data_IF_126990470229
#
_entry.id   IF_126990470229
#
_cell.length_a   1.000
_cell.length_b   1.000
_cell.length_c   1.000
_cell.angle_alpha   90.00
_cell.angle_beta   90.00
_cell.angle_gamma   90.00
#
_symmetry.space_group_name_H-M   'P 1'
#
loop_
_entity.id
_entity.type
_entity.pdbx_description
1 polymer ?
#
# COMPACT_ATOMS: atom_id res chain seq x y z
N UNK A 1 17.01 -6.42 -18.95
CA UNK A 1 17.15 -6.92 -17.62
C UNK A 1 17.92 -8.21 -18.00
N UNK A 2 18.53 -8.85 -17.84
CA UNK A 2 19.44 -10.28 -17.45
C UNK A 2 18.80 -10.94 -16.33
N UNK A 3 18.49 -12.36 -16.41
CA UNK A 3 17.40 -12.86 -15.72
C UNK A 3 18.42 -12.71 -14.08
N UNK A 4 17.46 -12.36 -12.86
CA UNK A 4 18.20 -12.27 -11.76
C UNK A 4 18.14 -13.44 -11.16
N UNK A 5 19.50 -13.81 -10.54
CA UNK A 5 20.02 -15.39 -9.91
C UNK A 5 18.98 -15.91 -9.46
N UNK A 6 18.53 -17.20 -9.45
CA UNK A 6 17.71 -17.42 -8.33
C UNK A 6 17.73 -17.41 -7.13
N UNK A 7 18.53 -17.13 -6.61
CA UNK A 7 18.95 -16.67 -4.94
C UNK A 7 18.61 -15.68 -4.65
N UNK A 8 18.35 -14.86 -5.73
CA UNK A 8 18.21 -13.28 -5.50
C UNK A 8 16.85 -13.36 -5.62
N UNK A 9 16.04 -14.60 -6.54
CA UNK A 9 14.55 -13.70 -6.11
C UNK A 9 13.84 -14.68 -5.37
N UNK A 10 14.40 -15.53 -4.89
CA UNK A 10 13.89 -16.19 -3.38
C UNK A 10 14.25 -15.04 -2.14
N UNK A 11 15.40 -14.28 -1.92
CA UNK A 11 15.71 -13.32 -0.77
C UNK A 11 14.88 -12.07 -1.00
N UNK A 12 14.17 -11.51 -2.40
CA UNK A 12 13.36 -10.52 -1.98
C UNK A 12 12.40 -11.10 -2.47
N UNK A 13 11.34 -12.71 -2.56
CA UNK A 13 10.39 -13.47 -2.07
C UNK A 13 10.27 -12.85 -0.51
N UNK A 14 10.84 -13.98 0.30
CA UNK A 14 11.32 -13.64 1.46
C UNK A 14 10.91 -12.15 2.15
N UNK A 15 11.93 -11.04 1.77
CA UNK A 15 11.49 -9.89 2.07
C UNK A 15 10.00 -8.94 1.50
N UNK A 16 9.55 -9.04 0.59
CA UNK A 16 8.34 -9.12 0.34
C UNK A 16 6.82 -9.47 1.15
N UNK A 17 7.23 -10.49 1.79
CA UNK A 17 6.56 -11.28 2.64
C UNK A 17 6.64 -11.00 4.18
N UNK A 18 7.88 -10.59 4.35
CA UNK A 18 8.39 -9.85 5.89
C UNK A 18 7.66 -8.91 5.58
N UNK A 19 7.33 -7.56 5.06
CA UNK A 19 7.16 -6.61 4.80
C UNK A 19 5.74 -6.56 4.55
N UNK A 20 4.99 -7.33 4.19
CA UNK A 20 3.66 -7.31 3.97
C UNK A 20 3.12 -8.30 5.28
N UNK A 21 3.81 -8.86 5.75
CA UNK A 21 3.43 -9.50 7.04
C UNK A 21 3.02 -8.34 8.19
N UNK A 22 4.37 -7.74 8.42
CA UNK A 22 4.73 -6.84 9.11
C UNK A 22 3.85 -5.53 9.23
N UNK A 23 3.46 -5.22 7.84
CA UNK A 23 2.47 -4.05 7.67
C UNK A 23 1.18 -4.72 8.10
N UNK A 24 0.14 -5.86 7.73
CA UNK A 24 -0.78 -6.32 8.75
C UNK A 24 -0.74 -6.17 10.08
N UNK A 25 0.37 -6.62 10.49
CA UNK A 25 0.49 -6.88 11.88
C UNK A 25 0.62 -5.25 13.06
N UNK A 26 1.54 -4.69 12.60
CA UNK A 26 1.23 -3.43 12.58
C UNK A 26 0.05 -2.38 12.51
N UNK A 27 -0.82 -2.37 11.38
CA UNK A 27 -2.05 -2.30 11.39
C UNK A 27 -2.91 -2.40 11.93
N UNK A 28 -3.21 -3.76 12.36
CA UNK A 28 -4.13 -4.27 13.19
C UNK A 28 -3.66 -3.77 14.70
N UNK A 29 -2.61 -3.79 14.87
CA UNK A 29 -2.16 -2.80 16.63
C UNK A 29 -2.64 -1.93 16.09
N UNK A 30 -2.35 -0.77 15.41
CA UNK A 30 -2.79 0.24 15.82
C UNK A 30 -4.39 0.74 15.72
N UNK A 31 -4.81 -0.41 14.92
CA UNK A 31 -6.44 -0.40 14.56
C UNK A 31 -7.06 -0.79 16.10
N UNK A 32 -6.38 -1.49 16.77
CA UNK A 32 -6.97 -2.06 18.14
C UNK A 32 -6.50 -0.77 19.07
N UNK A 33 -5.84 -0.06 18.67
CA UNK A 33 -5.72 0.99 19.78
C UNK A 33 -6.36 1.99 19.94
N UNK A 34 -6.84 3.02 20.48
CA UNK A 34 -7.34 4.12 20.50
C UNK A 34 -7.25 4.44 19.12
N UNK A 35 -6.30 4.84 18.44
CA UNK A 35 -6.15 5.82 17.37
C UNK A 35 -7.68 5.25 16.29
N UNK A 36 -7.48 6.57 15.68
CA UNK A 36 -8.64 6.62 14.39
C UNK A 36 -8.07 6.10 13.19
N UNK A 37 -9.28 5.67 12.06
CA UNK A 37 -7.97 5.29 10.91
C UNK A 37 -7.75 6.42 10.28
N UNK A 38 -8.12 7.72 10.49
CA UNK A 38 -7.40 8.96 10.00
C UNK A 38 -5.87 8.96 10.20
N UNK A 39 -5.75 8.48 11.66
CA UNK A 39 -4.38 9.06 12.18
C UNK A 39 -3.08 7.94 11.60
N UNK A 40 -4.07 6.49 12.02
CA UNK A 40 -2.92 5.33 11.21
C UNK A 40 -2.83 5.97 9.41
N UNK A 41 -3.82 6.04 8.97
CA UNK A 41 -3.69 6.52 7.53
C UNK A 41 -2.88 7.87 7.42
N UNK A 42 -3.15 8.53 8.55
CA UNK A 42 -2.34 9.95 8.34
C UNK A 42 -0.22 9.66 8.63
N UNK A 43 0.32 8.87 9.50
CA UNK A 43 1.55 8.63 9.99
C UNK A 43 2.10 7.52 8.92
N UNK A 44 1.35 7.08 8.24
CA UNK A 44 2.38 6.17 7.28
C UNK A 44 2.23 6.88 6.09
N UNK A 45 1.27 7.80 4.90
CA UNK A 45 1.63 8.78 4.41
C UNK A 45 2.45 10.30 4.34
N UNK A 46 2.21 10.83 5.86
CA UNK A 46 3.04 11.92 6.12
C UNK A 46 4.40 11.11 6.19
N UNK A 47 4.58 10.18 6.71
CA UNK A 47 5.84 9.66 6.38
C UNK A 47 6.62 9.26 5.66
N UNK A 48 6.05 8.18 4.93
CA UNK A 48 6.45 8.16 3.60
C UNK A 48 6.71 9.54 2.15
N UNK A 49 5.77 10.57 2.32
CA UNK A 49 5.79 11.63 1.86
C UNK A 49 7.51 12.25 2.32
N UNK A 50 7.68 12.22 3.77
CA UNK A 50 8.58 13.04 4.13
C UNK A 50 9.78 11.99 3.69
N UNK A 51 10.10 11.01 3.45
CA UNK A 51 10.87 9.80 3.18
C UNK A 51 10.92 10.53 1.41
N UNK A 52 10.04 10.79 0.61
CA UNK A 52 10.11 10.55 -1.01
C UNK A 52 10.30 12.23 -1.22
N UNK A 53 9.57 13.14 -0.43
CA UNK A 53 10.17 14.57 -0.85
C UNK A 53 11.74 15.17 -0.94
N UNK A 54 12.58 14.79 -0.22
CA UNK A 54 13.60 14.62 -0.57
C UNK A 54 14.87 14.04 -1.77
N UNK A 55 13.94 12.94 -2.21
CA UNK A 55 14.37 11.68 -3.18
C UNK A 55 13.65 12.83 -4.58
N UNK A 56 12.38 12.91 -4.54
CA UNK A 56 12.04 13.66 -5.55
C UNK A 56 12.55 15.37 -5.57
N UNK A 57 13.35 15.81 -4.52
CA UNK A 57 14.20 17.12 -5.57
C UNK A 57 15.05 16.59 -5.75
N UNK A 58 15.79 15.98 -5.26
CA UNK A 58 17.06 14.74 -6.00
C UNK A 58 16.94 14.76 -7.11
N UNK A 59 15.98 14.12 -8.21
CA UNK A 59 15.44 13.28 -9.08
C UNK A 59 14.94 14.02 -9.75
N UNK A 60 15.22 15.93 -10.36
CA UNK A 60 14.29 16.97 -11.25
C UNK A 60 13.12 16.53 -11.40
N UNK A 61 12.56 16.75 -10.59
CA UNK A 61 10.36 17.07 -10.37
C UNK A 61 9.81 16.96 -11.21
N UNK A 62 9.36 15.69 -11.55
CA UNK A 62 8.37 15.50 -12.34
C UNK A 62 7.02 16.11 -12.07
N UNK A 63 6.18 16.49 -13.24
CA UNK A 63 4.90 16.99 -12.75
C UNK A 63 4.13 16.24 -11.64
N UNK A 64 3.97 17.23 -10.07
CA UNK A 64 2.92 16.43 -9.24
C UNK A 64 1.60 16.26 -9.45
N UNK A 65 1.01 17.66 -10.39
CA UNK A 65 -0.20 18.18 -9.79
C UNK A 65 -0.48 18.14 -11.14
N UNK A 66 -0.27 16.88 -12.35
CA UNK A 66 -1.14 16.34 -13.00
C UNK A 66 -2.53 16.23 -12.55
N UNK A 67 -3.74 16.44 -12.80
CA UNK A 67 -5.18 15.92 -12.75
C UNK A 67 -5.20 14.70 -12.50
N UNK A 68 -4.36 13.69 -13.69
CA UNK A 68 -4.47 12.24 -13.58
C UNK A 68 -3.74 11.66 -12.16
N UNK A 69 -2.97 12.18 -11.78
CA UNK A 69 -2.03 11.65 -10.95
C UNK A 69 -3.08 11.57 -9.67
N UNK A 70 -3.13 13.27 -9.22
CA UNK A 70 -3.99 13.77 -8.25
C UNK A 70 -5.55 12.60 -8.18
N UNK A 71 -6.01 12.32 -9.54
CA UNK A 71 -7.10 11.40 -9.01
C UNK A 71 -6.87 10.16 -9.08
N UNK A 72 -5.52 9.49 -9.39
CA UNK A 72 -5.24 8.12 -8.82
C UNK A 72 -4.91 8.20 -7.38
N UNK A 73 -4.27 8.93 -7.10
CA UNK A 73 -3.87 8.98 -5.42
C UNK A 73 -4.90 9.10 -4.86
N UNK A 74 -5.88 9.94 -5.16
CA UNK A 74 -7.47 10.35 -4.40
C UNK A 74 -8.47 9.15 -4.31
N UNK A 75 -8.10 8.10 -5.59
CA UNK A 75 -8.95 7.45 -5.48
C UNK A 75 -8.41 5.58 -4.42
N UNK A 76 -7.14 5.53 -5.28
CA UNK A 76 -6.21 4.16 -5.23
C UNK A 76 -5.62 4.95 -4.19
N UNK A 77 -5.11 6.05 -3.38
CA UNK A 77 -4.47 6.07 -2.14
C UNK A 77 -5.23 6.58 -1.37
N UNK A 78 -6.45 7.26 -0.74
CA UNK A 78 -7.12 7.77 -0.32
C UNK A 78 -7.85 7.02 -0.05
N UNK A 79 -8.93 6.54 -0.69
CA UNK A 79 -10.18 6.13 -0.82
C UNK A 79 -10.08 4.52 -0.34
N UNK A 80 -8.96 4.02 -1.48
CA UNK A 80 -8.92 2.45 -0.57
C UNK A 80 -8.00 2.70 0.37
N UNK A 81 -7.26 3.09 0.63
CA UNK A 81 -6.19 3.51 2.35
C UNK A 81 -7.44 3.52 3.51
N UNK A 82 -8.38 4.23 3.47
CA UNK A 82 -9.28 4.87 4.27
C UNK A 82 -10.29 3.55 4.51
N UNK A 83 -10.38 2.65 3.63
CA UNK A 83 -11.73 1.56 3.72
C UNK A 83 -10.91 0.69 4.39
N UNK A 84 -9.44 0.74 3.76
CA UNK A 84 -8.48 -0.82 4.53
C UNK A 84 -8.26 -0.61 5.91
N UNK A 85 -8.09 0.70 6.45
CA UNK A 85 -7.61 1.03 7.32
C UNK A 85 -9.15 0.56 8.43
N UNK A 86 -10.06 1.35 7.97
CA UNK A 86 -11.27 0.83 8.39
C UNK A 86 -11.78 -0.68 8.77
N UNK A 87 -11.45 -1.37 8.05
CA UNK A 87 -11.73 -2.45 7.69
C UNK A 87 -10.67 -3.42 8.79
N UNK A 88 -9.68 -2.89 8.68
CA UNK A 88 -8.84 -3.42 10.22
C UNK A 88 -9.31 -3.41 11.28
N UNK A 89 -10.17 -1.94 11.58
CA UNK A 89 -10.71 -1.90 13.08
C UNK A 89 -11.63 -3.16 13.50
N UNK A 90 -12.40 -3.48 12.25
CA UNK A 90 -13.69 -4.14 12.54
C UNK A 90 -13.67 -5.34 12.11
N UNK A 91 -12.40 -5.99 11.63
CA UNK A 91 -11.80 -7.00 11.73
C UNK A 91 -10.68 -8.12 11.74
N UNK A 92 -10.94 -9.20 12.73
CA UNK A 92 -9.22 -9.85 12.58
C UNK A 92 -8.21 -9.83 11.64
N UNK A 93 -7.53 -9.83 12.35
CA UNK A 93 -5.61 -9.74 11.04
C UNK A 93 -5.94 -10.42 9.95
N UNK A 94 -6.29 -11.70 10.47
CA UNK A 94 -6.40 -13.05 9.38
C UNK A 94 -7.69 -12.80 8.48
N UNK A 95 -8.79 -12.22 7.91
CA UNK A 95 -9.75 -12.06 7.35
C UNK A 95 -9.02 -10.72 6.76
N UNK A 96 -8.35 -9.79 7.34
CA UNK A 96 -7.94 -8.89 6.75
C UNK A 96 -6.84 -9.33 5.65
N UNK A 97 -5.66 -9.94 5.92
CA UNK A 97 -4.58 -10.17 5.24
C UNK A 97 -4.93 -11.46 4.14
N UNK A 98 -5.92 -12.08 4.27
CA UNK A 98 -6.50 -12.94 2.80
C UNK A 98 -7.33 -11.99 2.45
N UNK A 99 -8.20 -10.93 2.43
CA UNK A 99 -8.65 -10.60 1.86
C UNK A 99 -7.96 -9.49 0.76
N UNK A 100 -7.18 -8.33 1.39
CA UNK A 100 -6.07 -7.59 0.91
C UNK A 100 -5.45 -7.87 0.37
N UNK A 101 -4.57 -8.56 0.40
CA UNK A 101 -3.38 -9.19 -0.80
C UNK A 101 -3.68 -10.18 -1.62
N UNK A 102 -5.02 -11.20 -1.30
CA UNK A 102 -5.29 -12.20 -1.86
C UNK A 102 -6.61 -12.05 -2.68
N UNK A 103 -7.74 -10.69 -2.90
CA UNK A 103 -8.62 -10.53 -3.87
C UNK A 103 -8.04 -8.81 -4.57
N UNK A 104 -6.30 -8.90 -4.44
CA UNK A 104 -6.10 -7.58 -5.16
C UNK A 104 -5.81 -8.28 -6.77
N UNK A 105 -5.04 -9.14 -6.73
CA UNK A 105 -4.64 -10.11 -8.36
C UNK A 105 -6.08 -10.37 -9.24
N UNK A 106 -7.45 -10.63 -8.32
CA UNK A 106 -8.54 -10.51 -8.99
C UNK A 106 -9.20 -9.19 -9.49
N UNK A 107 -8.94 -8.34 -8.58
CA UNK A 107 -9.91 -6.96 -8.54
C UNK A 107 -8.78 -6.49 -10.27
N UNK A 108 -7.68 -6.61 -9.93
CA UNK A 108 -7.03 -6.12 -10.88
C UNK A 108 -7.41 -7.05 -12.58
N UNK A 109 -7.23 -8.34 -12.22
CA UNK A 109 -7.42 -9.06 -13.47
C UNK A 109 -9.14 -8.61 -14.22
N UNK A 110 -9.88 -8.42 -13.46
CA UNK A 110 -11.37 -7.97 -13.64
C UNK A 110 -10.83 -6.39 -14.44
N UNK A 111 -10.57 -5.83 -13.61
CA UNK A 111 -10.10 -4.39 -14.13
C UNK A 111 -9.95 -4.30 -15.25
N UNK A 112 -8.38 -4.70 -15.51
CA UNK A 112 -7.66 -5.19 -16.93
C UNK A 112 -8.57 -5.40 -17.84
N UNK A 113 -9.67 -6.53 -17.91
CA UNK A 113 -10.39 -6.45 -18.55
C UNK A 113 -11.52 -6.23 -18.87
N UNK A 114 -12.05 -5.09 -18.30
CA UNK A 114 -12.68 -3.92 -18.44
C UNK A 114 -12.45 -2.58 -18.76
N UNK A 115 -11.17 -2.66 -19.09
CA UNK A 115 -10.68 -1.00 -19.47
C UNK A 115 -9.93 -1.67 -20.99
N UNK A 116 -9.14 -2.17 -20.52
CA UNK A 116 -8.45 -3.01 -21.56
C UNK A 116 -9.48 -3.82 -22.87
#
# INVERSE_FOLDING_TARGET
>A
MPPASRRSAYSLALMVVAIWSGFILVSRIGGASAMTAWDLFAIRYVTAAAILIPVWRYRRRPALLDGRMLALTAIGGLAYGLLAFSGFKRSPATHAAILLPGLLPFAIAIAARVLL
#
